data_IF_498931150565
#
_entry.id   IF_498931150565
#
_cell.length_a   1.000
_cell.length_b   1.000
_cell.length_c   1.000
_cell.angle_alpha   90.00
_cell.angle_beta   90.00
_cell.angle_gamma   90.00
#
_symmetry.space_group_name_H-M   'P 1'
#
loop_
_entity.id
_entity.type
_entity.pdbx_description
1 polymer ?
#
# COMPACT_ATOMS: atom_id res chain seq x y z
N UNK A 1 17.39 -17.60 9.06
CA UNK A 1 18.53 -16.32 8.77
C UNK A 1 16.91 -15.48 7.75
N UNK A 2 16.22 -16.49 6.80
CA UNK A 2 15.42 -16.27 6.01
C UNK A 2 14.50 -15.43 6.09
N UNK A 3 13.83 -15.42 7.42
CA UNK A 3 12.54 -14.55 7.94
C UNK A 3 13.03 -13.07 7.90
N UNK A 4 14.32 -12.74 8.88
CA UNK A 4 14.89 -11.56 8.88
C UNK A 4 14.94 -10.74 7.96
N UNK A 5 15.42 -11.36 6.54
CA UNK A 5 15.88 -11.11 5.43
C UNK A 5 14.41 -10.25 5.08
N UNK A 6 13.45 -11.40 4.59
CA UNK A 6 12.18 -11.22 4.04
C UNK A 6 11.82 -9.73 4.88
N UNK A 7 11.60 -9.39 5.86
CA UNK A 7 11.07 -8.83 6.85
C UNK A 7 11.97 -7.76 6.91
N UNK A 8 13.04 -7.43 6.48
CA UNK A 8 13.39 -6.36 6.31
C UNK A 8 13.37 -5.54 4.89
N UNK A 9 13.11 -6.78 3.73
CA UNK A 9 12.50 -6.31 1.86
C UNK A 9 11.12 -5.91 2.75
N UNK A 10 10.53 -5.92 3.30
CA UNK A 10 8.94 -6.04 3.64
C UNK A 10 8.63 -4.66 3.71
N UNK A 11 9.78 -4.25 4.55
CA UNK A 11 9.87 -3.11 5.73
C UNK A 11 10.23 -2.02 4.24
N UNK A 12 11.25 -2.28 3.66
CA UNK A 12 12.17 -1.15 2.67
C UNK A 12 10.91 -1.42 1.84
N UNK A 13 10.30 -2.27 0.87
CA UNK A 13 9.13 -2.04 -0.04
C UNK A 13 8.19 -1.18 0.90
N UNK A 14 7.79 -1.05 1.60
CA UNK A 14 6.65 -0.28 2.42
C UNK A 14 7.11 1.08 2.28
N UNK A 15 8.46 1.61 2.86
CA UNK A 15 8.83 2.91 2.99
C UNK A 15 8.65 3.49 1.33
N UNK A 16 9.56 2.20 0.57
CA UNK A 16 9.75 3.18 -0.82
C UNK A 16 8.41 3.40 -1.50
N UNK A 17 7.21 2.22 -1.12
CA UNK A 17 6.00 2.36 -1.48
C UNK A 17 5.12 3.86 -1.07
N UNK A 18 5.54 4.24 0.75
CA UNK A 18 5.17 6.10 0.57
C UNK A 18 6.02 6.75 0.09
N UNK A 19 6.95 6.92 -0.24
CA UNK A 19 7.73 7.57 -1.04
C UNK A 19 7.37 8.16 -2.12
N UNK A 20 6.77 7.09 -3.03
CA UNK A 20 6.17 6.79 -4.51
C UNK A 20 4.75 7.88 -4.54
N UNK A 21 4.48 7.90 -3.09
CA UNK A 21 3.25 8.79 -3.03
C UNK A 21 3.71 9.68 -2.90
N UNK A 22 4.54 10.38 -1.82
CA UNK A 22 4.67 11.81 -1.75
C UNK A 22 5.25 11.85 -2.96
N UNK A 23 5.96 11.60 -3.56
CA UNK A 23 6.72 12.19 -5.04
C UNK A 23 5.52 12.30 -6.26
N UNK A 24 4.34 11.81 -6.19
CA UNK A 24 3.28 11.60 -6.76
C UNK A 24 2.30 13.13 -6.49
N UNK A 25 2.23 13.29 -5.15
CA UNK A 25 1.33 14.24 -4.25
C UNK A 25 2.74 15.80 -4.38
N UNK A 26 3.79 15.72 -4.56
CA UNK A 26 4.74 16.92 -4.58
C UNK A 26 5.59 16.61 -5.65
N UNK A 27 5.22 17.29 -7.08
CA UNK A 27 6.24 16.99 -7.63
C UNK A 27 7.26 18.09 -7.67
N UNK A 28 6.94 18.98 -6.95
CA UNK A 28 7.85 20.55 -6.93
C UNK A 28 9.23 20.46 -5.86
N UNK A 29 9.80 19.14 -5.13
CA UNK A 29 10.61 18.87 -4.66
C UNK A 29 11.64 18.61 -5.51
N UNK A 30 11.28 18.73 -7.02
CA UNK A 30 12.84 18.99 -7.65
C UNK A 30 13.34 17.29 -7.97
N UNK A 31 12.62 16.49 -7.47
CA UNK A 31 12.92 14.87 -8.28
C UNK A 31 12.82 14.60 -9.31
N UNK A 32 14.01 14.07 -10.29
CA UNK A 32 13.54 13.69 -11.36
C UNK A 32 12.35 12.64 -11.80
N UNK A 33 11.68 12.39 -12.55
CA UNK A 33 10.62 11.51 -13.04
C UNK A 33 11.49 10.22 -13.22
N UNK A 34 12.52 10.37 -13.78
CA UNK A 34 13.27 9.20 -13.79
C UNK A 34 13.51 8.17 -12.62
N UNK A 35 13.71 9.02 -11.44
CA UNK A 35 14.39 8.42 -9.99
C UNK A 35 13.25 7.58 -9.65
N UNK A 36 11.87 8.80 -9.56
CA UNK A 36 10.74 7.93 -9.35
C UNK A 36 9.64 6.88 -10.51
N UNK A 37 10.47 6.77 -11.29
CA UNK A 37 9.96 5.58 -12.38
C UNK A 37 11.11 4.09 -11.49
N UNK A 38 12.41 4.32 -11.33
CA UNK A 38 13.23 3.73 -10.47
C UNK A 38 12.74 3.07 -9.50
N UNK A 39 12.44 4.14 -8.43
CA UNK A 39 11.73 3.86 -6.96
C UNK A 39 10.44 3.06 -7.09
N UNK A 40 9.48 3.31 -8.35
CA UNK A 40 8.55 2.38 -8.67
C UNK A 40 8.97 1.28 -8.88
N UNK A 41 9.84 0.72 -9.72
CA UNK A 41 10.19 -0.58 -10.75
C UNK A 41 10.94 -1.58 -9.30
N UNK A 42 11.82 -0.85 -8.58
CA UNK A 42 11.91 -1.86 -6.84
C UNK A 42 11.41 -1.93 -6.17
N UNK A 43 10.09 -1.10 -6.08
CA UNK A 43 9.02 -1.60 -5.15
C UNK A 43 7.98 -2.87 -5.98
N UNK A 44 8.59 -2.53 -6.86
CA UNK A 44 7.60 -3.70 -7.80
C UNK A 44 8.16 -4.97 -7.57
N UNK A 45 9.27 -5.19 -7.80
CA UNK A 45 10.71 -5.92 -8.29
C UNK A 45 10.61 -6.53 -6.39
N UNK A 46 10.31 -5.80 -5.33
CA UNK A 46 10.90 -5.99 -4.12
C UNK A 46 9.68 -6.57 -3.62
N UNK A 47 8.39 -6.20 -4.09
CA UNK A 47 6.95 -6.87 -3.29
C UNK A 47 6.55 -7.84 -3.95
N UNK A 48 7.23 -8.41 -5.12
CA UNK A 48 7.31 -9.58 -6.20
C UNK A 48 8.01 -10.50 -5.15
N UNK A 49 9.38 -10.06 -4.96
CA UNK A 49 10.29 -11.40 -4.13
C UNK A 49 10.14 -11.59 -2.44
N UNK A 50 9.62 -10.14 -2.31
CA UNK A 50 8.98 -10.98 -0.66
C UNK A 50 7.51 -11.41 -0.51
N UNK A 51 6.74 -11.71 -1.65
CA UNK A 51 5.57 -12.45 -1.83
C UNK A 51 5.92 -13.52 -1.19
N UNK A 52 5.84 -14.16 -0.16
CA UNK A 52 5.85 -14.94 1.14
C UNK A 52 4.40 -15.50 0.68
N UNK A 53 4.07 -17.01 -0.08
CA UNK A 53 2.64 -17.39 0.08
C UNK A 53 2.32 -17.62 1.56
N UNK A 54 2.16 -17.11 1.94
CA UNK A 54 1.39 -17.13 3.83
C UNK A 54 0.17 -17.62 3.46
N UNK A 55 -0.29 -18.51 4.48
CA UNK A 55 -0.85 -19.03 4.85
C UNK A 55 -2.02 -18.33 5.48
N UNK A 56 -3.26 -18.29 5.19
CA UNK A 56 -3.91 -17.11 5.28
C UNK A 56 -4.71 -17.16 7.14
N UNK A 57 -4.36 -16.08 7.72
CA UNK A 57 -4.16 -16.69 9.13
C UNK A 57 -5.51 -15.19 9.35
N UNK A 58 -5.84 -15.20 10.52
CA UNK A 58 -7.13 -14.29 11.12
C UNK A 58 -5.81 -13.24 11.33
N UNK A 59 -4.35 -13.40 11.78
CA UNK A 59 -3.51 -12.03 11.91
C UNK A 59 -2.93 -11.85 10.56
N UNK A 60 -3.28 -12.51 9.74
CA UNK A 60 -2.78 -11.85 8.17
C UNK A 60 -4.02 -10.93 7.59
N UNK A 61 -5.58 -10.99 7.97
CA UNK A 61 -6.69 -10.35 8.04
C UNK A 61 -6.14 -9.06 8.27
N UNK A 62 -6.16 -9.06 9.73
CA UNK A 62 -5.95 -7.68 10.89
C UNK A 62 -4.58 -7.17 9.84
N UNK A 63 -3.53 -7.39 9.59
CA UNK A 63 -2.25 -6.85 9.17
C UNK A 63 -2.96 -6.15 7.54
N UNK A 64 -3.94 -7.55 6.78
CA UNK A 64 -4.50 -6.81 5.30
C UNK A 64 -5.46 -5.09 5.95
N UNK A 65 -6.60 -5.71 6.55
CA UNK A 65 -6.94 -4.20 7.26
C UNK A 65 -6.32 -3.00 7.26
N UNK A 66 -4.84 -3.17 8.41
CA UNK A 66 -4.29 -2.21 8.97
C UNK A 66 -3.57 -1.71 7.78
N UNK A 67 -3.19 -1.92 6.94
CA UNK A 67 -2.26 -2.06 5.48
C UNK A 67 -3.29 -1.08 4.37
N UNK A 68 -4.40 -1.33 4.53
CA UNK A 68 -5.57 -0.83 3.98
C UNK A 68 -5.47 0.40 4.38
N UNK A 69 -5.66 0.53 5.35
CA UNK A 69 -6.03 2.09 6.13
C UNK A 69 -5.05 2.77 6.16
N UNK A 70 -4.30 2.31 6.51
CA UNK A 70 -2.60 2.87 6.33
C UNK A 70 -2.41 3.94 5.55
N UNK A 71 -2.67 3.17 4.12
CA UNK A 71 -2.83 3.60 2.89
C UNK A 71 -3.99 4.54 2.96
N UNK A 72 -4.74 4.29 3.05
CA UNK A 72 -5.93 5.60 3.08
C UNK A 72 -6.27 6.57 4.16
N UNK A 73 -5.60 6.77 5.20
CA UNK A 73 -4.67 7.45 6.22
C UNK A 73 -3.63 8.31 5.26
N UNK A 74 -3.09 7.81 4.84
CA UNK A 74 -1.72 8.89 4.00
C UNK A 74 -2.20 9.18 2.77
N UNK A 75 -2.84 9.08 2.08
CA UNK A 75 -3.42 9.44 1.11
C UNK A 75 -4.24 11.05 1.41
N UNK A 76 -4.85 11.06 2.80
CA UNK A 76 -5.54 12.10 3.54
C UNK A 76 -4.36 12.68 4.31
N UNK A 77 -3.44 12.12 4.72
CA UNK A 77 -2.27 13.14 5.25
C UNK A 77 -2.19 13.94 3.92
N UNK A 78 -1.81 13.39 3.04
CA UNK A 78 -0.48 14.18 1.82
C UNK A 78 -1.75 15.04 1.43
N UNK A 79 -2.68 15.01 1.07
CA UNK A 79 -3.90 15.75 0.25
C UNK A 79 -4.14 17.05 1.78
N UNK A 80 -4.50 16.80 2.59
CA UNK A 80 -3.77 17.69 4.21
C UNK A 80 -3.27 18.55 4.27
N UNK A 81 -1.99 18.10 3.43
CA UNK A 81 -0.84 18.98 3.65
C UNK A 81 -0.61 19.72 2.76
N UNK A 82 -1.32 20.18 1.75
CA UNK A 82 -1.80 20.62 0.14
C UNK A 82 -1.41 19.92 -0.83
N UNK A 83 -1.04 18.73 -1.11
CA UNK A 83 -0.30 18.24 -2.13
C UNK A 83 -1.15 17.81 -2.89
N UNK A 84 -1.51 17.30 -4.15
CA UNK A 84 -2.12 17.37 -5.57
C UNK A 84 -1.29 16.20 -6.04
N UNK A 85 -1.64 14.76 -6.35
CA UNK A 85 -1.81 14.01 -6.80
C UNK A 85 -1.77 14.15 -8.63
N UNK A 86 -0.15 14.07 -9.16
CA UNK A 86 -0.73 14.01 -10.46
C UNK A 86 -1.11 13.06 -11.33
N UNK A 87 -1.02 12.06 -10.89
CA UNK A 87 -1.79 10.52 -11.39
C UNK A 87 -2.98 10.43 -10.75
N UNK A 88 -3.84 11.34 -10.23
CA UNK A 88 -5.14 11.15 -10.26
C UNK A 88 -5.40 9.89 -8.77
N UNK A 89 -4.36 10.18 -7.73
CA UNK A 89 -4.68 9.22 -6.63
C UNK A 89 -5.11 10.16 -5.48
N UNK A 90 -5.89 11.22 -5.77
CA UNK A 90 -6.42 12.25 -4.95
C UNK A 90 -7.68 11.56 -4.37
N UNK A 91 -8.40 12.10 -3.65
CA UNK A 91 -9.55 11.90 -2.47
C UNK A 91 -10.81 11.93 -2.98
N UNK A 92 -10.75 13.00 -3.89
CA UNK A 92 -11.84 13.43 -4.89
C UNK A 92 -12.06 12.11 -6.17
N UNK A 93 -11.20 11.51 -6.36
CA UNK A 93 -11.38 10.27 -7.17
C UNK A 93 -11.94 9.47 -6.95
N UNK A 94 -13.51 8.86 -7.47
CA UNK A 94 -14.38 7.58 -7.07
C UNK A 94 -13.66 6.61 -7.16
N UNK A 95 -12.61 5.94 -8.09
CA UNK A 95 -12.02 4.87 -8.40
C UNK A 95 -10.83 4.40 -6.65
N UNK A 96 -10.44 5.33 -6.00
CA UNK A 96 -9.76 5.69 -4.91
C UNK A 96 -10.63 5.17 -3.94
N UNK A 97 -11.72 5.57 -3.90
CA UNK A 97 -12.93 5.30 -2.85
C UNK A 97 -13.12 3.77 -3.32
N UNK A 98 -13.73 3.44 -4.58
CA UNK A 98 -13.96 1.88 -4.73
C UNK A 98 -12.73 0.98 -4.29
N UNK A 99 -11.61 1.32 -4.90
CA UNK A 99 -10.80 0.56 -4.47
C UNK A 99 -10.34 -0.19 -2.62
N UNK A 100 -10.40 0.93 -2.22
CA UNK A 100 -10.98 0.89 -0.20
C UNK A 100 -12.06 0.01 0.00
N UNK A 101 -12.85 0.54 -0.50
CA UNK A 101 -14.33 -0.01 -0.05
C UNK A 101 -14.57 -1.56 -0.63
N UNK A 102 -14.12 -1.56 -1.92
CA UNK A 102 -14.03 -3.33 -2.30
C UNK A 102 -12.79 -3.86 -1.31
N UNK A 103 -11.65 -3.65 -1.11
CA UNK A 103 -10.81 -4.12 -0.47
C UNK A 103 -11.43 -4.47 0.91
N UNK A 104 -11.65 -3.33 1.75
CA UNK A 104 -12.38 -3.85 3.05
C UNK A 104 -13.19 -5.00 3.27
N UNK A 105 -14.33 -4.94 1.58
CA UNK A 105 -15.37 -5.90 1.80
C UNK A 105 -14.57 -7.29 1.53
N UNK A 106 -13.60 -7.51 0.61
CA UNK A 106 -13.23 -8.46 0.78
C UNK A 106 -12.55 -9.28 1.89
N UNK A 107 -12.06 -7.98 2.61
CA UNK A 107 -11.39 -8.66 4.01
C UNK A 107 -12.67 -9.00 4.91
N UNK A 108 -13.59 -8.34 4.55
CA UNK A 108 -15.04 -9.00 5.76
C UNK A 108 -15.61 -10.61 5.26
N UNK A 109 -15.43 -10.61 3.66
CA UNK A 109 -15.94 -11.61 3.16
C UNK A 109 -14.98 -12.55 3.38
N UNK A 110 -13.75 -12.60 3.85
CA UNK A 110 -12.96 -13.39 4.19
C UNK A 110 -12.87 -14.00 5.57
N UNK A 111 -13.28 -12.56 6.67
CA UNK A 111 -13.23 -12.73 7.82
C UNK A 111 -14.66 -13.96 8.01
N UNK A 112 -15.93 -13.15 7.45
CA UNK A 112 -16.99 -14.20 7.43
C UNK A 112 -17.09 -15.75 6.98
N UNK A 113 -16.04 -15.90 6.27
CA UNK A 113 -16.05 -17.20 5.77
C UNK A 113 -15.10 -18.16 6.89
N UNK A 114 -14.02 -17.41 7.48
CA UNK A 114 -13.03 -18.29 8.31
C UNK A 114 -13.78 -18.23 9.62
N UNK A 115 -14.80 -17.42 9.98
CA UNK A 115 -15.59 -17.57 10.99
C UNK A 115 -16.85 -19.13 11.04
N UNK A 116 -17.27 -19.48 9.48
CA UNK A 116 -18.29 -20.23 9.33
C UNK A 116 -17.03 -21.40 9.52
N UNK A 117 -16.14 -22.16 9.44
CA UNK A 117 -15.46 -22.76 9.27
C UNK A 117 -14.44 -23.23 10.76
N UNK A 118 -14.37 -22.63 11.70
CA UNK A 118 -14.20 -22.87 12.89
C UNK A 118 -14.86 -23.23 13.93
#
# INVERSE_FOLDING_TARGET
MKNTFNKLFERIASIMFALTLVFDYFPEIGISYKVSALVMILFIVLAVITQDHLHYSIKSLKLEFLTVTAIMLLLLILSLIGGESQNGLNLDNPIIWFLYFGSLFTIIVKYKRKKTYM
#
